data_IF_160977031535
#
_entry.id   IF_160977031535
#
_cell.length_a   1.000
_cell.length_b   1.000
_cell.length_c   1.000
_cell.angle_alpha   90.00
_cell.angle_beta   90.00
_cell.angle_gamma   90.00
#
_symmetry.space_group_name_H-M   'P 1'
#
loop_
_entity.id
_entity.type
_entity.pdbx_description
1 polymer ?
#
# COMPACT_ATOMS: atom_id res chain seq x y z
N UNK A 1 -87.95 12.48 5.62
CA UNK A 1 -88.16 10.70 5.56
C UNK A 1 -86.79 9.82 5.06
N UNK A 2 -85.71 9.24 5.04
CA UNK A 2 -84.67 8.54 4.48
C UNK A 2 -83.74 9.11 3.19
N UNK A 3 -82.55 9.47 3.25
CA UNK A 3 -81.79 8.74 3.46
C UNK A 3 -81.27 8.00 2.34
N UNK A 4 -79.62 8.04 1.45
CA UNK A 4 -79.17 7.07 1.00
C UNK A 4 -78.23 7.72 -0.49
N UNK A 5 -77.21 8.76 -0.53
CA UNK A 5 -75.58 8.12 -0.38
C UNK A 5 -75.26 7.46 -1.65
N UNK A 6 -75.22 8.40 -2.30
CA UNK A 6 -73.63 7.74 -3.22
C UNK A 6 -72.49 8.72 -3.90
N UNK A 7 -71.07 7.65 -3.12
CA UNK A 7 -70.51 8.80 -2.23
C UNK A 7 -69.21 8.84 -4.23
N UNK A 8 -68.94 9.30 -4.58
CA UNK A 8 -67.95 9.86 -5.76
C UNK A 8 -66.92 9.46 -5.01
N UNK A 9 -65.48 8.78 -5.40
CA UNK A 9 -64.43 8.97 -5.15
C UNK A 9 -64.02 9.68 -6.26
N UNK A 10 -63.23 11.10 -5.34
CA UNK A 10 -62.42 11.39 -6.18
C UNK A 10 -60.63 11.20 -6.28
N UNK A 11 -60.47 10.74 -7.27
CA UNK A 11 -58.99 10.52 -8.11
C UNK A 11 -57.74 12.08 -7.84
N UNK A 12 -57.31 12.14 -6.59
CA UNK A 12 -56.67 13.17 -6.65
C UNK A 12 -55.16 12.70 -7.82
N UNK A 13 -55.08 12.78 -9.21
CA UNK A 13 -53.77 12.52 -10.19
C UNK A 13 -53.22 14.18 -9.99
N UNK A 14 -52.01 13.67 -8.73
CA UNK A 14 -50.79 14.87 -8.87
C UNK A 14 -50.03 14.17 -10.16
N UNK A 15 -50.47 14.35 -11.17
CA UNK A 15 -49.42 14.73 -12.34
C UNK A 15 -48.01 15.21 -11.87
N UNK A 16 -47.32 14.83 -11.10
CA UNK A 16 -45.80 14.77 -11.30
C UNK A 16 -45.16 15.13 -13.03
N UNK A 17 -44.90 17.03 -13.23
CA UNK A 17 -44.53 17.05 -13.89
C UNK A 17 -43.30 17.46 -13.77
N UNK A 18 -42.26 16.58 -13.88
CA UNK A 18 -40.94 16.40 -13.97
C UNK A 18 -40.11 17.74 -15.07
N UNK A 19 -39.52 18.91 -14.58
CA UNK A 19 -39.19 19.66 -15.57
C UNK A 19 -38.16 19.07 -16.18
N UNK A 20 -37.94 19.08 -17.23
CA UNK A 20 -36.41 18.40 -18.36
C UNK A 20 -35.46 18.98 -17.61
N UNK A 21 -35.25 20.20 -17.21
CA UNK A 21 -33.96 20.61 -16.53
C UNK A 21 -33.34 19.25 -15.22
N UNK A 22 -34.66 19.21 -14.20
CA UNK A 22 -34.17 18.41 -13.05
C UNK A 22 -34.63 16.82 -13.43
N UNK A 23 -34.69 16.47 -14.39
CA UNK A 23 -34.24 15.18 -15.38
C UNK A 23 -32.53 15.00 -15.51
N UNK A 24 -32.66 15.78 -16.37
CA UNK A 24 -31.17 16.20 -16.54
C UNK A 24 -29.97 16.25 -15.80
N UNK A 25 -30.05 17.46 -14.31
CA UNK A 25 -29.23 17.49 -13.49
C UNK A 25 -29.24 16.33 -12.55
N UNK A 26 -30.62 15.05 -12.40
CA UNK A 26 -30.44 13.99 -11.56
C UNK A 26 -29.79 13.20 -12.48
N UNK A 27 -29.97 12.80 -13.90
CA UNK A 27 -29.04 11.95 -14.82
C UNK A 27 -27.37 12.14 -14.32
N UNK A 28 -26.96 13.33 -14.94
CA UNK A 28 -25.87 13.98 -14.50
C UNK A 28 -24.94 13.78 -13.73
N UNK A 29 -25.44 14.41 -12.22
CA UNK A 29 -25.35 13.74 -10.63
C UNK A 29 -25.58 12.21 -10.86
N UNK A 30 -26.45 11.52 -11.51
CA UNK A 30 -25.68 9.76 -11.05
C UNK A 30 -25.29 9.38 -12.36
N UNK A 31 -24.81 10.31 -13.81
CA UNK A 31 -23.86 9.98 -14.22
C UNK A 31 -22.52 9.89 -13.43
N UNK A 32 -22.12 11.35 -12.51
CA UNK A 32 -20.79 11.48 -12.38
C UNK A 32 -20.34 10.83 -10.99
N UNK A 33 -21.70 10.20 -10.29
CA UNK A 33 -21.69 8.71 -8.98
C UNK A 33 -21.46 8.19 -9.79
N UNK A 34 -21.78 7.37 -10.93
CA UNK A 34 -21.75 6.39 -11.81
C UNK A 34 -20.07 6.62 -12.04
N UNK A 35 -19.58 7.95 -12.75
CA UNK A 35 -18.23 7.74 -12.63
C UNK A 35 -16.91 7.67 -11.84
N UNK A 36 -17.91 8.11 -10.43
CA UNK A 36 -17.14 7.93 -9.18
C UNK A 36 -17.32 6.73 -8.39
N UNK A 37 -18.07 5.65 -8.66
CA UNK A 37 -17.99 4.44 -8.13
C UNK A 37 -17.84 3.41 -8.81
N UNK A 38 -17.19 2.95 -10.00
CA UNK A 38 -16.17 2.42 -10.76
C UNK A 38 -14.67 2.44 -9.82
N UNK A 39 -15.15 1.59 -8.89
CA UNK A 39 -13.53 0.95 -7.77
C UNK A 39 -13.47 -0.32 -7.85
N UNK A 40 -12.46 -0.19 -8.85
CA UNK A 40 -11.73 -2.20 -9.03
C UNK A 40 -10.06 -1.59 -8.47
N UNK A 41 -9.90 -3.18 -7.65
CA UNK A 41 -8.81 -2.97 -7.11
C UNK A 41 -7.85 -4.17 -7.33
N UNK A 42 -6.68 -3.77 -7.64
CA UNK A 42 -5.50 -3.88 -8.20
C UNK A 42 -4.78 -5.18 -7.37
N UNK A 43 -3.46 -5.44 -7.61
CA UNK A 43 -2.68 -6.33 -6.58
C UNK A 43 -2.08 -5.62 -5.65
N UNK A 44 -1.19 -6.68 -5.11
CA UNK A 44 0.10 -6.18 -3.92
C UNK A 44 1.10 -5.67 -4.66
N UNK A 45 1.93 -4.60 -4.30
CA UNK A 45 3.62 -4.30 -4.66
C UNK A 45 4.63 -4.52 -3.64
N UNK A 46 5.61 -5.29 -3.59
CA UNK A 46 6.39 -4.96 -2.69
C UNK A 46 7.21 -3.73 -2.78
N UNK A 47 7.92 -3.08 -1.94
CA UNK A 47 9.04 -2.01 -2.29
C UNK A 47 10.48 -3.04 -2.77
N UNK A 48 11.22 -2.65 -3.92
CA UNK A 48 11.76 -3.21 -4.40
C UNK A 48 13.39 -2.02 -4.74
N UNK A 49 14.82 -2.59 -4.60
CA UNK A 49 15.59 -1.31 -5.18
C UNK A 49 16.51 -2.49 -6.08
N UNK A 50 16.66 -2.28 -6.83
CA UNK A 50 18.20 -2.76 -7.82
C UNK A 50 19.69 -1.90 -7.23
N UNK A 51 20.28 -3.46 -6.93
CA UNK A 51 21.57 -2.92 -6.63
C UNK A 51 22.68 -2.45 -7.52
N UNK A 52 23.26 -1.19 -7.01
CA UNK A 52 24.46 -0.75 -7.91
C UNK A 52 25.38 -1.38 -8.59
N UNK A 53 25.27 -1.86 -9.97
CA UNK A 53 25.52 -2.68 -10.44
C UNK A 53 27.60 -2.14 -11.03
N UNK A 54 27.87 -0.86 -10.54
CA UNK A 54 29.15 -0.43 -10.78
C UNK A 54 29.61 -1.01 -9.53
N UNK A 55 29.25 -1.01 -8.49
CA UNK A 55 29.99 -2.04 -7.52
C UNK A 55 30.33 -2.94 -7.32
N UNK A 56 31.43 -3.18 -6.71
CA UNK A 56 32.30 -4.90 -6.63
C UNK A 56 31.24 -5.53 -5.99
N UNK A 57 30.80 -6.99 -6.79
CA UNK A 57 29.97 -8.00 -6.41
C UNK A 57 29.59 -8.51 -4.82
N UNK A 58 30.66 -7.98 -4.34
CA UNK A 58 30.76 -8.34 -2.92
C UNK A 58 29.69 -6.63 -1.71
N UNK A 59 29.49 -5.49 -3.12
CA UNK A 59 28.68 -4.55 -2.09
C UNK A 59 27.08 -4.69 -2.91
N UNK A 60 26.55 -5.00 -4.30
CA UNK A 60 25.88 -4.64 -4.86
C UNK A 60 24.95 -6.31 -4.73
N UNK A 61 26.18 -7.37 -4.66
CA UNK A 61 25.10 -8.78 -3.97
C UNK A 61 25.58 -9.21 -5.36
N UNK A 62 26.35 -8.39 -6.90
CA UNK A 62 26.26 -9.35 -7.64
C UNK A 62 24.98 -9.80 -8.57
N UNK A 63 23.79 -8.85 -8.52
CA UNK A 63 22.64 -8.66 -9.22
C UNK A 63 22.03 -7.65 -9.27
N UNK A 64 21.31 -7.36 -10.82
CA UNK A 64 20.40 -6.63 -10.68
C UNK A 64 18.98 -6.89 -10.80
N UNK A 65 19.25 -7.91 -10.64
CA UNK A 65 17.71 -8.20 -10.27
C UNK A 65 16.46 -7.71 -8.88
N UNK A 66 15.84 -6.79 -8.46
CA UNK A 66 15.09 -6.03 -7.95
C UNK A 66 14.76 -7.00 -6.59
N UNK A 67 15.42 -6.40 -5.42
CA UNK A 67 15.83 -7.19 -4.30
C UNK A 67 14.67 -6.31 -3.85
N UNK A 68 14.13 -7.29 -2.34
CA UNK A 68 13.23 -6.97 -1.63
C UNK A 68 13.38 -5.52 -0.63
N UNK A 69 12.68 -4.07 -0.86
CA UNK A 69 12.99 -3.44 0.27
C UNK A 69 12.53 -3.46 1.86
N UNK A 70 13.40 -4.03 3.01
CA UNK A 70 13.48 -4.11 4.04
C UNK A 70 14.30 -3.60 5.03
N UNK A 71 13.75 -3.54 6.60
CA UNK A 71 14.34 -3.39 7.43
C UNK A 71 15.54 -4.89 7.81
N UNK A 72 16.86 -4.37 8.10
CA UNK A 72 17.46 -5.68 8.59
C UNK A 72 16.86 -5.62 10.49
N UNK A 73 15.98 -6.50 10.65
CA UNK A 73 15.63 -6.84 12.02
C UNK A 73 16.28 -7.93 12.90
N UNK A 74 17.44 -8.30 12.47
CA UNK A 74 18.23 -9.64 13.05
C UNK A 74 18.35 -9.15 14.43
N UNK A 75 18.91 -7.85 14.91
CA UNK A 75 18.73 -7.22 15.79
C UNK A 75 17.95 -6.72 16.74
N UNK A 76 17.13 -6.55 17.96
CA UNK A 76 16.68 -6.12 18.66
C UNK A 76 16.30 -4.45 18.87
N UNK A 77 15.57 -3.49 18.59
CA UNK A 77 15.73 -2.37 18.71
C UNK A 77 16.22 -1.38 17.17
N UNK A 78 16.53 -2.35 16.07
CA UNK A 78 17.23 -1.59 15.12
C UNK A 78 16.37 -0.89 14.57
N UNK A 79 15.13 -0.61 14.68
CA UNK A 79 14.03 0.06 13.97
C UNK A 79 14.27 1.22 15.26
N UNK A 80 14.86 2.23 14.89
CA UNK A 80 14.71 3.59 15.72
C UNK A 80 13.30 4.15 15.30
N UNK A 81 12.47 5.32 16.20
CA UNK A 81 11.70 5.52 15.63
C UNK A 81 11.26 7.16 16.78
N UNK A 82 11.04 7.93 15.94
CA UNK A 82 10.28 8.99 16.62
C UNK A 82 8.91 9.88 16.12
N UNK A 83 8.17 10.72 17.16
CA UNK A 83 7.18 11.26 16.60
C UNK A 83 7.12 12.42 17.06
N UNK A 84 6.70 13.71 15.70
CA UNK A 84 6.87 14.78 16.32
C UNK A 84 5.88 15.72 17.05
N UNK A 85 5.95 16.68 18.26
CA UNK A 85 5.05 16.42 19.51
C UNK A 85 5.04 18.14 19.32
N UNK A 86 5.29 18.74 17.55
CA UNK A 86 4.50 19.94 16.89
C UNK A 86 3.13 19.54 15.78
N UNK A 87 2.07 20.17 16.75
CA UNK A 87 1.20 20.01 16.12
C UNK A 87 0.66 21.40 15.89
N UNK A 88 -0.65 21.11 14.01
CA UNK A 88 -0.47 22.23 13.67
C UNK A 88 -2.02 22.99 14.89
N UNK A 89 -1.77 24.23 14.80
CA UNK A 89 -2.36 25.07 15.73
C UNK A 89 -3.39 25.82 15.36
N UNK A 90 -3.04 26.10 13.74
CA UNK A 90 -4.64 26.76 13.09
C UNK A 90 -4.48 26.77 11.85
N UNK A 91 -5.42 25.56 11.23
CA UNK A 91 -6.34 24.81 11.90
C UNK A 91 -6.25 23.68 13.01
N UNK A 92 -6.60 23.47 13.72
CA UNK A 92 -5.87 22.17 14.18
C UNK A 92 -6.30 20.82 13.37
N UNK A 93 -5.16 20.27 13.10
CA UNK A 93 -5.41 18.64 12.09
C UNK A 93 -5.47 17.45 12.86
N UNK A 94 -5.29 17.98 14.05
CA UNK A 94 -5.44 16.54 14.63
C UNK A 94 -6.33 16.35 15.98
N UNK A 95 -7.96 16.02 15.83
CA UNK A 95 -8.61 16.32 16.83
C UNK A 95 -8.54 15.02 18.01
N UNK A 96 -8.14 15.28 19.19
CA UNK A 96 -8.29 13.91 20.56
C UNK A 96 -9.58 14.38 21.18
N UNK A 97 -9.51 13.22 22.50
CA UNK A 97 -10.69 12.90 23.27
C UNK A 97 -10.31 14.28 24.17
N UNK A 98 -9.10 13.98 24.54
CA UNK A 98 -8.34 14.44 25.76
C UNK A 98 -8.13 15.95 24.91
N UNK A 99 -8.35 17.24 25.50
CA UNK A 99 -8.34 18.34 25.19
C UNK A 99 -7.27 19.08 25.59
N UNK A 100 -6.47 18.99 27.09
CA UNK A 100 -5.25 19.28 27.57
C UNK A 100 -4.07 18.76 26.64
N UNK A 101 -3.16 19.87 26.53
CA UNK A 101 -1.91 19.80 26.02
C UNK A 101 -1.11 18.22 26.41
N UNK A 102 -0.97 17.88 27.63
CA UNK A 102 -0.43 16.67 27.62
C UNK A 102 -1.44 15.19 27.40
N UNK A 103 -2.67 15.16 27.21
CA UNK A 103 -3.84 13.91 27.24
C UNK A 103 -3.49 14.23 25.46
N UNK A 104 -3.80 15.69 24.41
CA UNK A 104 -3.37 15.24 23.39
C UNK A 104 -2.17 14.55 22.74
N UNK A 105 -1.48 15.13 23.63
CA UNK A 105 0.03 14.38 22.96
C UNK A 105 0.33 12.45 23.64
N UNK A 106 -0.65 12.10 24.88
CA UNK A 106 -0.57 11.04 25.11
C UNK A 106 -1.25 9.82 24.44
N UNK A 107 -2.47 10.88 23.68
CA UNK A 107 -3.44 10.11 23.07
C UNK A 107 -2.86 9.66 21.30
N UNK A 108 -2.52 10.76 20.60
CA UNK A 108 -1.39 10.34 19.93
C UNK A 108 -0.74 9.71 19.52
N UNK A 109 0.00 9.77 20.97
CA UNK A 109 1.20 8.60 21.34
C UNK A 109 0.72 7.29 21.30
N UNK A 110 -0.57 6.62 21.75
CA UNK A 110 -0.86 5.61 22.19
C UNK A 110 -1.63 5.22 20.43
N UNK A 111 -2.07 5.82 19.68
CA UNK A 111 -2.41 5.91 18.29
C UNK A 111 -1.34 5.48 17.54
N UNK A 112 0.34 5.87 17.78
CA UNK A 112 1.10 5.47 16.89
C UNK A 112 1.16 4.12 17.52
N UNK A 113 1.48 4.25 18.71
CA UNK A 113 1.73 2.58 19.20
C UNK A 113 0.88 1.84 18.63
N UNK A 114 -0.54 1.32 18.89
CA UNK A 114 -0.70 0.92 18.32
C UNK A 114 -1.16 0.94 17.20
N UNK A 115 -0.48 1.40 15.73
CA UNK A 115 -0.50 1.27 14.78
C UNK A 115 0.58 0.31 14.37
N UNK A 116 1.78 0.87 14.80
CA UNK A 116 3.01 -0.04 14.95
C UNK A 116 2.84 -1.45 15.29
N UNK A 117 2.04 -1.89 16.17
CA UNK A 117 1.49 -2.69 17.36
C UNK A 117 0.77 -4.09 16.35
N UNK A 118 0.06 -2.99 15.60
CA UNK A 118 -0.98 -4.27 14.02
C UNK A 118 0.31 -5.04 13.00
N UNK A 119 1.15 -4.25 12.73
CA UNK A 119 2.45 -4.92 12.04
C UNK A 119 3.07 -5.92 12.64
N UNK A 120 3.46 -5.75 13.65
CA UNK A 120 4.29 -6.45 14.62
C UNK A 120 3.77 -7.06 15.42
N UNK A 121 2.35 -7.62 15.30
CA UNK A 121 1.23 -8.83 15.69
C UNK A 121 1.18 -9.64 15.00
N UNK A 122 1.36 -9.26 13.54
CA UNK A 122 1.04 -10.54 12.59
C UNK A 122 2.31 -11.98 12.69
N UNK A 123 1.48 -13.09 12.89
CA UNK A 123 2.34 -14.68 12.83
C UNK A 123 3.43 -14.60 12.00
N UNK A 124 3.56 -15.73 11.91
CA UNK A 124 5.24 -16.14 11.16
C UNK A 124 6.06 -15.54 10.36
N UNK A 125 5.88 -14.08 10.93
CA UNK A 125 7.29 -12.81 10.61
C UNK A 125 8.28 -12.76 11.39
N UNK A 126 9.40 -12.56 11.21
CA UNK A 126 10.32 -11.88 11.92
C UNK A 126 10.23 -10.76 12.75
N UNK A 127 9.42 -9.61 12.13
CA UNK A 127 9.36 -8.15 12.76
C UNK A 127 8.55 -8.50 13.45
N UNK A 128 9.44 -8.14 14.83
CA UNK A 128 8.24 -8.59 16.25
C UNK A 128 8.44 -7.58 16.74
N UNK A 129 7.68 -7.11 17.70
CA UNK A 129 7.73 -5.82 18.86
C UNK A 129 9.04 -5.43 19.34
N UNK A 130 9.97 -6.28 19.35
CA UNK A 130 11.50 -6.29 19.92
C UNK A 130 12.14 -5.65 18.59
N UNK A 131 11.78 -5.73 17.92
CA UNK A 131 12.45 -4.71 16.22
C UNK A 131 12.62 -3.86 16.80
N UNK A 132 11.59 -3.11 17.02
CA UNK A 132 11.51 -1.48 17.34
C UNK A 132 11.94 -1.32 18.51
N UNK A 133 12.68 -0.16 18.45
CA UNK A 133 13.37 0.99 19.55
C UNK A 133 12.11 1.39 20.18
N UNK A 134 12.64 2.15 21.31
CA UNK A 134 11.99 2.99 22.23
C UNK A 134 10.87 3.83 21.63
N UNK A 135 10.07 4.60 21.30
CA UNK A 135 8.89 4.95 20.53
C UNK A 135 9.85 6.75 21.32
N UNK A 136 10.10 7.69 20.50
CA UNK A 136 10.58 9.07 21.50
C UNK A 136 9.74 10.04 20.85
N UNK A 137 9.82 11.18 21.57
CA UNK A 137 9.09 12.89 21.44
C UNK A 137 10.37 13.00 21.20
N UNK A 138 9.63 14.29 19.84
CA UNK A 138 10.59 15.09 19.50
C UNK A 138 9.42 16.46 19.12
N UNK A 139 10.33 17.97 20.07
CA UNK A 139 9.88 18.78 19.30
C UNK A 139 10.61 19.57 18.44
N UNK A 140 11.37 18.58 17.70
CA UNK A 140 11.84 19.92 16.43
C UNK A 140 10.98 19.81 15.51
N UNK A 141 11.05 21.35 15.22
CA UNK A 141 10.47 21.30 13.48
C UNK A 141 10.63 21.21 12.58
N UNK A 142 10.62 19.97 11.60
CA UNK A 142 10.87 19.40 10.31
C UNK A 142 11.88 18.49 10.50
N UNK A 143 11.13 17.15 11.48
CA UNK A 143 11.84 16.16 12.16
C UNK A 143 11.85 15.23 11.05
N UNK A 144 11.11 15.23 9.97
CA UNK A 144 11.07 14.50 8.99
C UNK A 144 12.11 14.59 7.83
N UNK A 145 13.67 14.28 7.86
CA UNK A 145 14.41 14.80 7.15
C UNK A 145 15.13 13.11 6.60
N UNK A 146 14.92 12.56 5.65
CA UNK A 146 15.26 11.83 4.83
C UNK A 146 17.05 11.17 4.56
N UNK A 147 17.85 11.80 5.81
CA UNK A 147 19.16 11.55 6.22
C UNK A 147 19.70 11.53 7.45
N UNK A 148 18.57 11.25 8.56
CA UNK A 148 18.88 11.37 9.75
C UNK A 148 19.19 9.89 10.38
N UNK A 149 18.53 9.15 9.35
CA UNK A 149 18.43 7.51 9.82
C UNK A 149 17.04 7.14 11.01
N UNK A 150 16.70 8.18 11.18
CA UNK A 150 15.12 8.56 12.55
C UNK A 150 13.90 8.01 11.80
N UNK A 151 13.52 6.91 11.86
CA UNK A 151 12.33 7.02 11.24
C UNK A 151 10.72 7.82 11.95
N UNK A 152 10.62 9.14 11.56
CA UNK A 152 9.78 9.81 12.00
C UNK A 152 8.66 10.07 11.31
N UNK A 153 7.44 10.64 12.60
CA UNK A 153 6.15 10.68 12.78
C UNK A 153 5.81 12.05 12.83
N UNK A 154 5.30 12.84 11.34
CA UNK A 154 5.50 14.42 11.24
C UNK A 154 4.02 14.94 10.68
N UNK A 155 3.42 15.77 12.04
CA UNK A 155 1.70 15.84 11.41
C UNK A 155 1.71 17.32 11.30
N UNK A 156 2.78 18.34 11.20
CA UNK A 156 3.16 19.44 10.73
C UNK A 156 4.39 20.09 10.08
N UNK A 157 4.50 18.81 9.07
CA UNK A 157 5.72 19.27 8.46
C UNK A 157 5.16 19.04 6.70
N UNK A 158 5.20 20.50 5.95
CA UNK A 158 4.94 20.67 3.94
C UNK A 158 6.05 20.25 3.36
N UNK A 159 5.30 19.79 2.43
CA UNK A 159 6.18 19.18 1.61
C UNK A 159 5.50 18.99 0.39
N UNK A 160 6.40 19.28 -1.09
CA UNK A 160 5.94 19.10 -2.34
C UNK A 160 5.19 18.06 -2.51
N UNK A 161 5.30 16.79 -2.18
CA UNK A 161 4.83 15.79 -2.44
C UNK A 161 2.99 15.39 -1.69
N UNK A 162 3.06 16.09 -1.26
CA UNK A 162 1.80 17.04 -1.29
C UNK A 162 0.61 17.49 -2.31
N UNK A 163 0.27 16.46 -3.38
CA UNK A 163 -0.17 16.68 -4.45
C UNK A 163 -1.72 16.81 -4.58
N UNK A 164 -2.88 16.90 -4.53
CA UNK A 164 -3.92 16.94 -4.98
C UNK A 164 -4.77 15.46 -4.29
N UNK A 165 -5.28 15.86 -3.20
CA UNK A 165 -5.74 14.03 -2.39
C UNK A 165 -4.87 13.45 -1.55
N UNK A 166 -3.98 13.83 -1.70
CA UNK A 166 -2.50 12.88 -1.06
C UNK A 166 -2.67 13.17 0.79
N UNK A 167 -3.19 12.47 1.23
CA UNK A 167 -3.31 13.05 2.78
C UNK A 167 -2.03 12.64 3.75
N UNK A 168 -1.64 11.64 3.65
CA UNK A 168 -0.56 11.40 4.28
C UNK A 168 0.57 10.58 3.18
N UNK A 169 1.62 10.53 2.96
CA UNK A 169 2.75 9.61 2.81
C UNK A 169 3.93 9.46 3.55
N UNK A 170 4.89 7.75 3.09
CA UNK A 170 5.77 7.80 3.63
C UNK A 170 6.95 7.71 2.87
N UNK A 171 8.40 8.85 3.11
CA UNK A 171 9.53 8.82 2.29
C UNK A 171 10.51 7.75 3.01
N UNK A 172 10.58 6.67 2.45
CA UNK A 172 11.65 5.75 2.35
C UNK A 172 12.96 5.54 1.26
N UNK A 173 13.82 5.44 2.28
CA UNK A 173 15.17 5.92 1.80
C UNK A 173 15.97 4.07 1.77
N UNK A 174 15.83 3.78 0.84
CA UNK A 174 16.48 1.88 0.63
C UNK A 174 18.16 2.15 0.25
N UNK A 175 19.35 1.68 0.64
CA UNK A 175 20.39 1.41 0.35
C UNK A 175 20.60 0.41 -1.18
N UNK A 176 21.42 1.12 -1.94
CA UNK A 176 21.64 -0.01 -3.42
C UNK A 176 22.68 -0.73 -3.04
N UNK A 177 23.60 -0.54 -2.00
CA UNK A 177 24.75 -1.50 -1.40
C UNK A 177 24.85 -1.89 -0.35
N UNK A 178 25.82 -3.10 -0.18
CA UNK A 178 26.03 -3.18 0.99
C UNK A 178 27.08 -2.16 1.53
N UNK A 179 26.84 -1.89 2.54
CA UNK A 179 28.41 -0.76 3.50
C UNK A 179 27.43 0.74 3.32
N UNK A 180 26.34 1.01 3.01
CA UNK A 180 25.89 2.07 2.49
C UNK A 180 25.55 3.34 4.07
N UNK A 181 25.42 4.24 3.82
CA UNK A 181 25.02 5.07 5.30
C UNK A 181 24.29 6.17 4.82
N UNK A 182 23.15 6.80 5.44
CA UNK A 182 23.20 8.15 5.07
C UNK A 182 23.73 9.21 5.75
N UNK A 183 24.53 9.00 7.19
CA UNK A 183 25.36 9.51 7.81
C UNK A 183 27.12 8.82 8.10
N UNK A 184 27.45 9.71 9.01
CA UNK A 184 28.89 9.10 9.71
C UNK A 184 28.21 8.40 11.29
N UNK A 185 26.81 8.64 11.37
CA UNK A 185 26.35 8.65 12.62
C UNK A 185 25.33 7.06 12.30
N UNK A 186 25.01 6.95 11.06
CA UNK A 186 23.81 5.90 10.75
C UNK A 186 24.98 4.78 10.71
N UNK A 187 23.74 3.39 11.20
CA UNK A 187 24.73 2.00 10.88
C UNK A 187 24.77 2.05 9.44
N UNK A 188 26.10 0.98 8.83
CA UNK A 188 26.34 0.80 7.39
C UNK A 188 25.40 -0.32 7.56
N UNK A 189 24.33 -0.24 5.82
CA UNK A 189 23.51 -1.29 5.31
C UNK A 189 24.15 -2.90 5.49
N UNK A 190 23.52 -3.77 5.66
CA UNK A 190 23.90 -5.46 5.25
C UNK A 190 24.04 -5.91 4.03
N UNK A 191 22.50 -5.08 3.70
CA UNK A 191 22.61 -5.33 2.10
C UNK A 191 21.54 -4.57 1.30
N UNK A 192 21.62 -4.93 0.10
CA UNK A 192 20.80 -3.87 -0.75
C UNK A 192 19.62 -4.04 -0.98
N UNK A 193 18.61 -3.23 -0.91
CA UNK A 193 17.31 -2.94 -0.66
C UNK A 193 16.99 -2.55 0.96
N UNK A 194 18.16 -2.70 1.75
CA UNK A 194 18.06 -2.53 3.37
C UNK A 194 17.25 -0.72 3.57
N UNK A 195 16.36 -0.56 4.14
CA UNK A 195 15.96 0.42 4.30
C UNK A 195 16.80 1.35 5.58
N UNK A 196 16.63 2.47 5.31
CA UNK A 196 17.80 2.98 5.82
C UNK A 196 17.02 4.18 7.10
N UNK A 197 16.26 4.73 6.11
CA UNK A 197 14.86 5.89 6.39
C UNK A 197 13.60 5.48 6.47
N UNK A 198 13.13 6.22 7.02
CA UNK A 198 11.12 6.06 6.64
C UNK A 198 10.54 6.73 7.55
N UNK A 199 10.05 7.81 6.99
CA UNK A 199 9.48 8.93 7.40
C UNK A 199 8.28 8.93 7.09
N UNK A 200 7.14 9.11 8.01
CA UNK A 200 5.87 9.15 7.97
C UNK A 200 5.35 11.03 7.59
N UNK A 201 4.98 11.20 6.93
CA UNK A 201 4.12 12.31 6.60
C UNK A 201 2.81 12.57 6.62
N UNK A 202 2.01 13.49 7.56
CA UNK A 202 0.55 13.60 7.32
C UNK A 202 0.57 14.94 7.19
N UNK A 203 -0.79 15.36 5.79
CA UNK A 203 -0.39 16.97 5.69
C UNK A 203 -1.22 17.44 6.38
N UNK A 204 -0.14 18.59 6.27
CA UNK A 204 -0.29 19.93 7.67
C UNK A 204 -1.47 20.93 6.99
N UNK A 205 -2.28 21.58 8.23
CA UNK A 205 -2.79 22.23 7.95
C UNK A 205 -3.47 23.01 7.30
N UNK A 206 -4.37 22.12 6.48
CA UNK A 206 -5.05 22.05 5.19
C UNK A 206 -6.57 22.01 6.03
N UNK A 207 -7.35 23.12 5.45
CA UNK A 207 -8.92 23.28 6.42
C UNK A 207 -9.64 22.42 5.80
N UNK A 208 -9.43 22.07 4.69
CA UNK A 208 -10.81 21.20 4.28
C UNK A 208 -9.91 19.45 4.51
N UNK A 209 -9.01 19.31 5.48
CA UNK A 209 -8.28 18.14 6.08
C UNK A 209 -8.33 17.56 7.54
N UNK A 210 -8.97 17.19 8.16
CA UNK A 210 -8.60 17.11 9.48
C UNK A 210 -8.91 15.06 9.41
N UNK A 211 -7.83 15.14 11.08
CA UNK A 211 -7.65 13.43 11.34
C UNK A 211 -8.34 13.75 12.76
N UNK A 212 -8.98 12.52 12.96
CA UNK A 212 -8.66 12.26 14.73
C UNK A 212 -8.75 11.18 15.10
N UNK A 213 -8.38 10.98 16.53
CA UNK A 213 -8.14 9.48 16.79
C UNK A 213 -9.23 8.79 17.48
N UNK A 214 -9.43 7.09 17.76
CA UNK A 214 -9.90 6.32 17.88
C UNK A 214 -11.18 6.77 18.89
N UNK A 215 -10.54 7.52 19.69
CA UNK A 215 -11.37 7.42 20.85
C UNK A 215 -12.62 9.26 20.56
N UNK A 216 -11.76 10.47 19.81
CA UNK A 216 -12.42 11.09 19.44
C UNK A 216 -13.03 10.98 18.09
N UNK A 217 -13.20 9.94 17.36
CA UNK A 217 -14.23 9.43 16.31
C UNK A 217 -15.05 10.01 16.41
N UNK A 218 -16.01 8.74 16.94
CA UNK A 218 -17.52 9.29 17.21
C UNK A 218 -18.40 10.94 17.06
N UNK A 219 -17.59 11.70 17.93
CA UNK A 219 -18.17 13.10 17.47
C UNK A 219 -17.73 14.13 16.18
N UNK A 220 -16.90 13.07 15.58
CA UNK A 220 -15.69 13.93 14.10
C UNK A 220 -16.29 13.31 13.16
N UNK A 221 -17.58 13.09 12.35
CA UNK A 221 -18.11 12.77 11.57
C UNK A 221 -17.24 13.08 10.10
N UNK A 222 -16.54 13.77 10.00
CA UNK A 222 -15.98 14.75 8.96
C UNK A 222 -14.10 14.64 8.92
N UNK A 223 -14.14 13.90 10.17
CA UNK A 223 -12.38 13.59 10.39
C UNK A 223 -12.26 12.16 9.63
N UNK A 224 -11.08 12.06 8.69
CA UNK A 224 -10.41 10.87 8.54
C UNK A 224 -9.43 9.98 9.65
N UNK A 225 -10.09 9.01 10.06
CA UNK A 225 -9.16 8.23 11.27
C UNK A 225 -7.54 8.20 10.71
N UNK A 226 -7.18 8.43 12.39
CA UNK A 226 -5.87 8.79 12.09
C UNK A 226 -5.16 7.62 11.96
N UNK A 227 -5.21 6.20 12.86
CA UNK A 227 -5.24 5.13 13.12
C UNK A 227 -4.79 4.39 11.66
N UNK A 228 -6.05 4.64 10.93
CA UNK A 228 -6.23 4.00 9.41
C UNK A 228 -5.11 4.59 8.75
N UNK A 229 -5.29 5.83 8.36
CA UNK A 229 -3.95 6.27 7.77
C UNK A 229 -2.24 6.17 8.54
N UNK A 230 -2.26 5.84 9.93
CA UNK A 230 -1.22 5.75 10.07
C UNK A 230 -0.31 4.47 9.98
N UNK A 231 -1.96 3.51 10.61
CA UNK A 231 -1.14 1.98 9.96
C UNK A 231 -1.06 1.91 8.49
N UNK A 232 -1.35 2.48 7.24
CA UNK A 232 -1.12 2.42 6.36
C UNK A 232 -0.11 3.13 6.24
N UNK A 233 0.39 3.70 6.42
CA UNK A 233 1.83 4.73 6.23
C UNK A 233 2.35 3.75 6.82
N UNK A 234 2.51 3.37 7.73
CA UNK A 234 3.89 2.33 8.46
C UNK A 234 3.77 1.30 7.56
N UNK A 235 2.76 0.63 6.76
CA UNK A 235 2.94 -0.48 5.88
C UNK A 235 4.47 0.09 5.14
N UNK A 236 4.56 0.85 4.41
CA UNK A 236 5.46 1.75 3.85
C UNK A 236 6.37 1.71 4.57
N UNK A 237 6.79 2.09 5.52
CA UNK A 237 8.16 2.11 6.29
C UNK A 237 8.46 1.13 6.58
N UNK A 238 7.50 -0.36 6.56
CA UNK A 238 8.12 -1.78 6.52
C UNK A 238 8.64 -2.32 5.35
N UNK A 239 8.22 -1.43 4.17
CA UNK A 239 8.61 -1.77 2.97
C UNK A 239 7.42 -1.95 1.79
N UNK A 240 6.56 -2.01 2.15
CA UNK A 240 5.23 -2.34 1.63
C UNK A 240 5.32 -1.01 0.17
N UNK A 241 4.82 -1.33 -1.16
CA UNK A 241 4.14 -0.06 -1.78
C UNK A 241 2.29 -0.93 -1.63
N UNK A 242 1.94 -0.07 -2.29
CA UNK A 242 0.33 0.11 -2.54
C UNK A 242 0.06 -1.63 -2.75
N UNK A 243 -0.78 -2.03 -1.80
CA UNK A 243 -2.01 -3.12 -2.30
C UNK A 243 -3.20 -2.89 -3.45
N UNK A 244 -3.52 -3.61 -4.55
CA UNK A 244 -4.34 -2.55 -5.21
C UNK A 244 -6.11 -3.19 -4.40
N UNK A 245 -5.84 -4.36 -3.84
CA UNK A 245 -6.76 -5.46 -3.18
C UNK A 245 -7.74 -4.38 -2.27
N UNK A 246 -9.11 -4.43 -2.60
CA UNK A 246 -9.71 -3.21 -1.84
C UNK A 246 -9.85 -3.39 -0.47
N UNK A 247 -9.71 -4.26 0.36
CA UNK A 247 -10.04 -4.75 1.76
C UNK A 247 -8.26 -5.03 1.88
N UNK A 248 -6.83 -4.27 1.67
CA UNK A 248 -6.09 -4.37 2.26
C UNK A 248 -5.58 -2.96 3.09
N UNK A 249 -5.05 -3.13 3.99
CA UNK A 249 -4.64 -1.59 4.55
C UNK A 249 -3.96 -0.80 3.62
N UNK A 250 -3.03 -1.77 2.77
CA UNK A 250 -2.10 -1.17 1.43
C UNK A 250 -2.78 -0.27 0.63
N UNK A 251 -4.52 -1.14 0.43
CA UNK A 251 -5.02 0.12 -0.43
C UNK A 251 -4.59 1.63 -0.68
N UNK A 252 -4.45 2.03 -1.97
CA UNK A 252 -3.99 3.63 -2.12
C UNK A 252 -4.98 4.63 -1.60
N UNK A 253 -6.25 4.33 -1.43
CA UNK A 253 -7.65 4.75 -1.03
C UNK A 253 -7.77 4.56 0.24
N UNK A 254 -7.60 6.18 1.10
CA UNK A 254 -8.49 5.41 2.80
C UNK A 254 -9.59 6.07 2.45
N UNK A 255 -10.33 5.39 3.07
CA UNK A 255 -11.82 5.74 3.63
C UNK A 255 -12.23 6.87 3.98
N UNK A 256 -13.37 7.67 3.19
CA UNK A 256 -13.89 8.99 3.78
C UNK A 256 -14.20 9.16 4.40
N UNK A 257 -14.17 10.28 4.92
CA UNK A 257 -14.24 10.96 6.43
C UNK A 257 -15.34 10.54 7.24
N UNK A 258 -15.16 10.24 8.54
CA UNK A 258 -16.43 9.45 9.40
C UNK A 258 -16.66 7.48 9.07
N UNK A 259 -15.36 7.57 8.46
CA UNK A 259 -14.59 5.66 8.13
C UNK A 259 -13.66 5.45 8.59
N UNK A 260 -13.62 4.15 8.76
CA UNK A 260 -11.94 3.70 9.23
C UNK A 260 -12.01 2.24 8.35
N UNK A 261 -10.99 1.96 8.23
CA UNK A 261 -10.64 0.66 7.73
C UNK A 261 -10.58 -0.89 8.81
N UNK A 262 -11.27 -1.27 7.80
CA UNK A 262 -11.48 -2.95 8.51
C UNK A 262 -12.26 -2.85 9.93
N UNK A 263 -11.35 -3.20 10.59
CA UNK A 263 -12.08 -3.69 12.04
C UNK A 263 -10.86 -3.53 13.21
N UNK A 264 -10.97 -2.71 13.96
CA UNK A 264 -10.11 -2.04 15.44
C UNK A 264 -8.80 -3.44 15.85
N UNK A 265 -7.83 -2.82 15.93
CA UNK A 265 -7.17 -3.95 16.97
C UNK A 265 -7.86 -4.58 18.51
N UNK A 266 -7.40 -6.16 18.42
CA UNK A 266 -8.28 -6.51 19.62
C UNK A 266 -7.50 -7.44 20.13
N UNK A 267 -7.76 -8.11 21.74
CA UNK A 267 -6.85 -9.21 21.99
C UNK A 267 -7.10 -10.37 21.38
N UNK A 268 -7.93 -10.58 20.84
CA UNK A 268 -8.31 -12.00 19.36
C UNK A 268 -7.62 -11.35 18.59
N UNK A 269 -7.56 -10.41 17.61
CA UNK A 269 -6.87 -10.06 16.64
C UNK A 269 -6.55 -8.86 16.93
N UNK A 270 -4.93 -9.03 17.32
CA UNK A 270 -4.16 -7.58 17.45
C UNK A 270 -3.20 -6.90 16.32
N UNK A 271 -3.90 -7.80 15.02
CA UNK A 271 -3.14 -7.48 13.44
C UNK A 271 -4.36 -7.08 13.17
N UNK A 272 -5.65 -6.99 13.21
CA UNK A 272 -6.77 -6.06 12.95
C UNK A 272 -6.18 -4.76 13.15
N UNK A 273 -6.72 -4.16 11.47
CA UNK A 273 -7.40 -4.04 10.10
C UNK A 273 -6.73 -5.08 9.44
N UNK A 274 -5.34 -5.36 9.64
CA UNK A 274 -4.83 -6.18 8.57
C UNK A 274 -5.64 -7.48 7.49
N UNK A 275 -5.41 -7.02 6.03
CA UNK A 275 -6.11 -8.57 5.44
C UNK A 275 -4.81 -9.42 5.54
N UNK A 276 -5.26 -10.64 4.85
CA UNK A 276 -4.62 -11.65 4.44
C UNK A 276 -3.32 -11.00 3.61
N UNK A 277 -3.83 -10.64 2.81
CA UNK A 277 -2.91 -10.18 1.77
C UNK A 277 -1.35 -9.26 2.38
N UNK A 278 -1.95 -7.94 3.43
CA UNK A 278 -1.26 -7.09 4.28
C UNK A 278 -0.23 -8.48 5.04
N UNK A 279 -1.30 -9.35 5.63
CA UNK A 279 0.17 -10.54 6.41
C UNK A 279 0.75 -11.36 5.58
N UNK A 280 0.54 -11.43 4.54
CA UNK A 280 0.49 -12.45 3.50
C UNK A 280 2.14 -11.58 2.80
N UNK A 281 2.13 -10.24 2.55
CA UNK A 281 3.64 -9.75 2.37
C UNK A 281 4.08 -9.31 3.39
N UNK A 282 3.84 -9.18 4.62
CA UNK A 282 5.06 -9.31 5.58
C UNK A 282 5.47 -10.22 6.02
N UNK A 283 5.11 -11.70 5.79
CA UNK A 283 5.71 -13.03 5.55
C UNK A 283 6.92 -12.87 4.47
N UNK A 284 6.68 -12.03 3.85
CA UNK A 284 7.54 -12.42 2.03
C UNK A 284 8.45 -11.49 2.56
N UNK A 285 8.57 -10.57 3.39
CA UNK A 285 9.61 -9.10 3.30
C UNK A 285 10.31 -10.03 5.01
N UNK A 286 9.43 -10.32 5.64
CA UNK A 286 10.21 -10.67 6.99
C UNK A 286 10.29 -12.16 7.19
N UNK A 287 10.50 -12.87 7.11
CA UNK A 287 10.27 -14.20 6.86
C UNK A 287 11.02 -14.56 8.08
N UNK A 288 9.35 -15.33 9.24
CA UNK A 288 10.04 -16.11 10.30
C UNK A 288 10.49 -17.69 9.52
N UNK A 289 12.12 -18.45 9.52
CA UNK A 289 12.25 -19.63 9.48
C UNK A 289 11.78 -20.50 10.40
N UNK A 290 11.10 -20.30 11.09
CA UNK A 290 10.45 -21.29 12.16
C UNK A 290 8.97 -21.22 11.38
N UNK A 291 8.31 -20.62 10.36
CA UNK A 291 7.29 -20.76 10.36
C UNK A 291 6.77 -21.77 9.15
N UNK A 292 6.17 -23.20 9.74
CA UNK A 292 5.90 -24.05 8.96
C UNK A 292 4.30 -24.40 8.41
N UNK A 293 3.82 -23.39 8.74
CA UNK A 293 2.37 -22.92 8.38
C UNK A 293 2.41 -22.02 7.01
N UNK A 294 3.31 -21.03 6.73
CA UNK A 294 2.96 -20.37 5.67
C UNK A 294 4.55 -20.45 4.51
N UNK A 295 4.60 -21.57 3.91
CA UNK A 295 5.64 -22.05 3.03
C UNK A 295 5.32 -22.17 1.89
N UNK A 296 3.45 -22.09 1.57
CA UNK A 296 3.51 -22.81 0.12
C UNK A 296 4.45 -21.68 -0.94
N UNK A 297 4.34 -21.74 -1.96
CA UNK A 297 4.32 -20.82 -2.99
C UNK A 297 3.71 -21.58 -4.89
N UNK A 298 2.74 -20.58 -5.42
CA UNK A 298 2.23 -20.91 -6.79
C UNK A 298 2.82 -19.69 -7.52
N UNK A 299 3.47 -19.86 -8.64
CA UNK A 299 3.93 -19.28 -9.67
C UNK A 299 3.26 -19.76 -11.23
N UNK A 300 3.27 -19.38 -11.99
CA UNK A 300 2.70 -18.95 -13.10
C UNK A 300 3.06 -17.71 -14.01
N UNK A 301 2.13 -17.59 -15.53
CA UNK A 301 3.19 -16.51 -16.07
C UNK A 301 1.22 -15.90 -16.71
N UNK A 302 1.29 -14.35 -17.01
CA UNK A 302 0.41 -13.85 -17.84
C UNK A 302 0.37 -13.73 -19.49
N UNK A 303 0.25 -14.50 -19.70
CA UNK A 303 0.15 -14.69 -21.19
C UNK A 303 -0.98 -13.96 -22.26
N UNK A 304 -0.66 -13.45 -23.03
CA UNK A 304 -1.78 -12.97 -24.26
C UNK A 304 -2.14 -14.58 -25.12
N UNK A 305 -3.41 -14.56 -25.38
CA UNK A 305 -3.87 -15.09 -26.34
C UNK A 305 -3.30 -15.07 -27.85
N UNK A 306 -2.78 -13.81 -27.73
CA UNK A 306 -2.18 -13.45 -29.33
C UNK A 306 -0.97 -12.33 -28.66
N UNK A 307 0.51 -13.11 -29.45
CA UNK A 307 1.40 -12.17 -29.26
C UNK A 307 1.69 -11.29 -29.67
N UNK A 308 0.88 -10.86 -30.66
CA UNK A 308 0.93 -9.50 -31.20
C UNK A 308 -0.17 -8.58 -30.93
N UNK A 309 -0.77 -8.32 -29.52
CA UNK A 309 -0.92 -7.95 -28.46
C UNK A 309 0.34 -7.27 -27.51
N UNK A 310 1.25 -7.93 -27.54
CA UNK A 310 2.54 -7.34 -26.97
C UNK A 310 3.01 -6.34 -27.18
N UNK A 311 3.49 -5.17 -26.36
CA UNK A 311 3.97 -3.86 -27.30
C UNK A 311 5.49 -4.24 -27.59
N UNK A 312 5.62 -3.76 -29.13
CA UNK A 312 6.75 -4.21 -29.70
C UNK A 312 7.84 -3.86 -29.57
N UNK A 313 7.83 -2.46 -28.58
CA UNK A 313 9.02 -1.84 -27.99
C UNK A 313 8.72 -1.66 -26.80
N UNK A 314 9.75 -2.03 -25.26
CA UNK A 314 11.04 -2.28 -26.05
C UNK A 314 10.99 -3.96 -26.30
N UNK A 315 11.84 -4.35 -27.33
CA UNK A 315 12.23 -5.96 -27.56
C UNK A 315 11.94 -7.04 -26.50
N UNK A 316 11.47 -7.96 -26.71
CA UNK A 316 11.78 -8.89 -25.61
C UNK A 316 10.70 -8.85 -24.97
N UNK A 317 9.71 -8.47 -24.75
CA UNK A 317 8.62 -8.42 -23.89
C UNK A 317 7.98 -9.75 -24.54
N UNK A 318 7.43 -11.05 -23.57
CA UNK A 318 6.94 -12.04 -24.21
C UNK A 318 5.57 -12.44 -23.40
N UNK A 319 5.26 -11.61 -22.07
CA UNK A 319 4.28 -11.88 -21.66
C UNK A 319 3.46 -10.52 -20.88
N UNK A 320 2.61 -10.13 -20.32
CA UNK A 320 1.73 -9.02 -20.01
C UNK A 320 2.61 -8.30 -18.81
N UNK A 321 2.79 -7.19 -19.00
CA UNK A 321 3.01 -6.61 -17.60
C UNK A 321 2.24 -4.92 -17.83
N UNK A 322 2.03 -4.87 -16.98
CA UNK A 322 1.62 -5.17 -15.34
C UNK A 322 0.32 -6.22 -15.46
N UNK A 323 0.25 -7.32 -14.73
CA UNK A 323 -0.75 -7.31 -14.53
C UNK A 323 -1.23 -7.93 -12.90
N UNK A 324 -2.26 -7.95 -12.29
CA UNK A 324 -2.58 -8.01 -10.79
C UNK A 324 -3.20 -9.86 -11.27
N UNK A 325 -2.43 -10.47 -10.58
CA UNK A 325 -2.62 -11.75 -10.22
C UNK A 325 -2.89 -11.78 -8.86
N UNK A 326 -4.08 -12.88 -8.01
CA UNK A 326 -4.70 -12.66 -7.07
C UNK A 326 -4.72 -14.20 -6.52
N UNK A 327 -4.53 -14.50 -5.62
CA UNK A 327 -5.04 -15.94 -4.54
C UNK A 327 -6.02 -15.81 -4.01
N UNK A 328 -7.03 -16.59 -3.78
CA UNK A 328 -8.21 -16.77 -3.12
C UNK A 328 -8.24 -17.55 -2.94
N UNK A 329 -8.39 -17.81 -0.98
CA UNK A 329 -8.72 -18.98 -0.65
C UNK A 329 -10.05 -19.63 -0.74
N UNK A 330 -9.89 -20.94 -1.12
CA UNK A 330 -11.49 -21.04 -1.67
C UNK A 330 -12.19 -21.72 -0.48
N UNK A 331 -11.87 -21.85 0.35
CA UNK A 331 -12.55 -22.33 1.96
C UNK A 331 -13.45 -20.55 2.39
N UNK A 332 -12.59 -19.83 2.17
CA UNK A 332 -12.84 -18.99 3.43
C UNK A 332 -13.49 -17.55 2.37
N UNK A 333 -13.23 -17.66 1.06
CA UNK A 333 -13.28 -16.52 0.27
C UNK A 333 -12.84 -15.18 0.14
N UNK A 334 -11.78 -15.64 0.56
CA UNK A 334 -10.76 -14.33 1.35
C UNK A 334 -9.26 -13.89 0.10
N UNK A 335 -8.87 -12.85 -0.19
CA UNK A 335 -8.06 -12.57 -0.81
C UNK A 335 -6.74 -13.00 0.32
N UNK A 336 -6.04 -14.02 -0.12
CA UNK A 336 -4.93 -14.97 0.65
C UNK A 336 -3.41 -14.05 0.26
N UNK A 337 -3.41 -13.44 -0.81
CA UNK A 337 -2.69 -12.62 -1.64
C UNK A 337 -2.75 -12.41 -3.23
N UNK A 338 -1.94 -11.33 -2.92
CA UNK A 338 -2.35 -10.80 -4.68
C UNK A 338 -0.54 -10.50 -4.95
N UNK A 339 0.09 -10.04 -5.96
CA UNK A 339 0.77 -9.67 -6.73
C UNK A 339 1.10 -9.14 -7.93
N UNK A 340 1.80 -8.21 -8.67
CA UNK A 340 2.03 -7.76 -9.67
C UNK A 340 2.97 -8.53 -10.64
N UNK A 341 2.02 -9.68 -11.30
CA UNK A 341 2.65 -10.33 -12.81
C UNK A 341 3.63 -9.23 -13.61
N UNK A 342 4.51 -9.76 -14.04
CA UNK A 342 4.76 -8.67 -15.54
C UNK A 342 6.40 -9.14 -16.39
N UNK A 343 7.24 -9.81 -14.77
CA UNK A 343 8.24 -9.47 -14.84
C UNK A 343 8.57 -10.89 -13.85
N UNK A 344 10.16 -11.43 -14.47
CA UNK A 344 11.06 -12.72 -13.92
C UNK A 344 12.32 -11.53 -13.72
N UNK A 345 13.52 -12.56 -13.26
CA UNK A 345 14.88 -12.15 -12.90
C UNK A 345 15.70 -12.71 -12.63
N UNK A 346 16.60 -13.56 -13.20
CA UNK A 346 18.10 -14.48 -13.07
C UNK A 346 19.11 -13.70 -12.94
N UNK A 347 19.57 -14.09 -11.82
CA UNK A 347 21.22 -13.49 -11.47
C UNK A 347 22.04 -13.94 -13.02
N UNK A 348 22.63 -13.04 -12.63
CA UNK A 348 22.83 -11.27 -12.22
C UNK A 348 21.59 -9.95 -12.95
N UNK A 349 20.98 -10.98 -13.44
CA UNK A 349 19.89 -9.90 -14.15
C UNK A 349 20.10 -9.04 -15.36
N UNK A 350 19.42 -8.17 -16.06
CA UNK A 350 18.01 -7.53 -15.66
C UNK A 350 16.84 -8.40 -15.64
N UNK A 351 16.27 -7.40 -15.04
CA UNK A 351 14.29 -8.18 -15.28
C UNK A 351 14.27 -8.16 -16.42
N UNK A 352 13.05 -9.64 -17.25
CA UNK A 352 12.70 -9.88 -18.08
C UNK A 352 11.56 -9.38 -17.81
N UNK A 353 10.65 -9.23 -18.81
CA UNK A 353 9.08 -8.49 -19.30
C UNK A 353 8.80 -10.03 -19.72
N UNK A 354 8.00 -11.12 -18.99
CA UNK A 354 7.51 -12.13 -19.14
C UNK A 354 6.35 -12.76 -18.85
N UNK A 355 5.74 -11.43 -18.21
CA UNK A 355 4.12 -12.21 -17.21
C UNK A 355 4.45 -12.95 -16.16
N UNK A 356 5.26 -13.39 -15.66
CA UNK A 356 5.73 -14.24 -14.69
C UNK A 356 5.04 -13.76 -13.42
N UNK A 357 4.87 -14.51 -12.15
CA UNK A 357 4.53 -14.16 -11.27
C UNK A 357 4.91 -15.31 -9.98
N UNK A 358 4.82 -14.68 -9.01
CA UNK A 358 5.03 -15.74 -8.05
C UNK A 358 3.57 -15.34 -6.58
N UNK A 359 3.49 -16.34 -5.84
CA UNK A 359 3.15 -15.85 -4.54
C UNK A 359 3.77 -16.74 -3.48
N UNK A 360 4.42 -16.48 -2.74
CA UNK A 360 5.42 -17.20 -1.55
C UNK A 360 4.52 -16.94 -0.35
N UNK A 361 4.55 -17.85 0.64
CA UNK A 361 4.09 -17.97 2.30
C UNK A 361 2.75 -17.93 2.36
N UNK A 362 2.20 -18.29 1.36
CA UNK A 362 1.02 -19.16 1.49
C UNK A 362 0.47 -20.25 2.47
N UNK A 363 -0.47 -20.18 2.99
CA UNK A 363 -0.39 -21.03 3.84
C UNK A 363 -0.65 -22.37 3.05
N UNK A 364 -0.26 -23.46 3.74
CA UNK A 364 -0.56 -24.96 3.55
C UNK A 364 -1.25 -25.85 4.36
N UNK A 365 -2.11 -26.68 3.91
CA UNK A 365 -2.75 -27.72 5.06
C UNK A 365 -3.47 -28.55 3.93
N UNK A 366 -3.97 -30.13 5.00
CA UNK A 366 -4.49 -31.22 3.99
C UNK A 366 -5.53 -30.37 2.95
N UNK A 367 -6.85 -29.64 3.20
CA UNK A 367 -7.32 -29.12 2.73
C UNK A 367 -7.24 -27.90 1.53
N UNK A 368 -6.16 -27.00 2.06
CA UNK A 368 -6.10 -25.75 1.82
C UNK A 368 -5.94 -25.63 -0.08
N UNK A 369 -6.82 -24.96 -0.53
CA UNK A 369 -6.56 -24.31 -2.22
C UNK A 369 -6.93 -23.52 -2.33
N UNK A 370 -6.18 -22.80 -3.41
CA UNK A 370 -6.66 -21.34 -3.83
C UNK A 370 -7.45 -21.18 -5.58
N UNK A 371 -8.02 -20.28 -5.60
CA UNK A 371 -8.99 -20.04 -7.03
C UNK A 371 -7.41 -19.02 -7.01
N UNK A 372 -7.01 -19.24 -8.42
CA UNK A 372 -5.87 -18.01 -8.80
C UNK A 372 -6.65 -17.46 -10.55
N UNK A 373 -6.86 -15.53 -10.34
CA UNK A 373 -6.85 -15.21 -11.89
C UNK A 373 -6.21 -13.98 -11.30
N UNK A 374 -6.31 -13.57 -13.01
CA UNK A 374 -5.70 -12.02 -13.10
C UNK A 374 -6.60 -11.13 -13.84
N UNK A 375 -6.01 -9.99 -13.82
CA UNK A 375 -6.87 -8.84 -13.91
C UNK A 375 -5.82 -7.65 -14.66
N UNK A 376 -6.08 -6.81 -15.48
CA UNK A 376 -5.36 -5.74 -15.89
C UNK A 376 -5.20 -4.46 -15.00
N UNK A 377 -4.45 -3.70 -14.80
CA UNK A 377 -4.63 -2.96 -14.07
C UNK A 377 -4.68 -0.89 -14.77
N UNK A 378 -5.85 -1.75 -15.46
CA UNK A 378 -6.51 -0.10 -15.92
C UNK A 378 -8.36 -0.31 -15.94
N UNK A 379 -8.19 -0.13 -14.66
CA UNK A 379 -9.58 0.33 -13.47
C UNK A 379 -9.51 1.19 -12.74
N UNK A 380 -9.76 1.21 -11.37
CA UNK A 380 -9.62 2.49 -10.45
C UNK A 380 -8.19 1.99 -9.39
N UNK A 381 -7.68 1.20 -9.86
CA UNK A 381 -6.48 1.14 -9.92
C UNK A 381 -5.75 1.04 -10.47
N UNK A 382 -4.65 1.45 -11.14
CA UNK A 382 -3.81 2.04 -12.40
C UNK A 382 -2.16 2.03 -11.47
N UNK A 383 -1.50 1.29 -12.83
CA UNK A 383 -0.26 1.29 -12.74
C UNK A 383 0.61 2.21 -11.63
N UNK A 384 0.37 3.74 -11.99
CA UNK A 384 1.29 4.63 -11.33
C UNK A 384 0.21 4.62 -9.79
N UNK A 385 -0.50 4.11 -9.45
CA UNK A 385 -1.10 4.01 -8.00
C UNK A 385 -0.37 2.63 -7.47
N UNK A 386 0.64 1.34 -7.90
CA UNK A 386 0.73 0.60 -7.29
C UNK A 386 2.28 0.45 -7.60
N UNK A 387 3.06 0.89 -8.81
CA UNK A 387 4.38 1.10 -8.48
C UNK A 387 4.57 2.68 -9.16
N UNK A 388 5.13 3.34 -8.32
CA UNK A 388 5.03 5.00 -8.43
C UNK A 388 6.61 4.84 -8.58
N UNK A 389 7.39 3.41 -8.93
CA UNK A 389 8.98 4.22 -9.33
C UNK A 389 9.35 3.19 -10.46
N UNK A 390 9.55 3.29 -11.42
CA UNK A 390 9.89 1.58 -12.41
C UNK A 390 11.84 1.77 -12.18
N UNK A 391 12.38 2.72 -11.85
CA UNK A 391 13.66 2.18 -11.60
C UNK A 391 14.13 1.63 -10.41
N UNK A 392 12.85 0.99 -9.17
CA UNK A 392 12.92 0.21 -8.23
C UNK A 392 13.17 -1.21 -9.02
N UNK A 393 12.00 -1.56 -9.97
CA UNK A 393 12.26 -2.91 -10.80
C UNK A 393 13.36 -2.80 -12.11
N UNK A 394 13.60 -1.77 -12.31
CA UNK A 394 15.06 -2.13 -13.47
C UNK A 394 15.56 -0.59 -13.83
N UNK A 395 16.90 -0.28 -14.39
CA UNK A 395 17.46 0.61 -14.23
C UNK A 395 17.92 0.40 -15.83
N UNK A 396 18.83 1.69 -16.32
CA UNK A 396 19.45 1.93 -17.37
C UNK A 396 20.02 3.40 -17.79
N UNK A 397 21.14 3.75 -18.54
CA UNK A 397 21.62 4.87 -18.24
C UNK A 397 20.68 6.47 -18.47
N UNK A 398 19.42 5.77 -19.06
CA UNK A 398 18.30 6.95 -18.73
C UNK A 398 18.23 7.58 -17.54
N UNK A 399 17.69 6.73 -16.95
CA UNK A 399 17.34 6.62 -14.93
C UNK A 399 18.54 6.52 -14.32
N UNK A 400 19.36 6.04 -14.53
CA UNK A 400 20.77 6.25 -14.21
C UNK A 400 21.92 6.71 -14.73
N UNK A 401 22.60 7.57 -14.80
CA UNK A 401 23.74 7.92 -15.97
C UNK A 401 24.97 6.87 -15.70
N UNK A 402 25.43 6.27 -16.31
CA UNK A 402 26.46 5.15 -16.11
C UNK A 402 26.22 4.05 -15.66
N UNK A 403 25.06 3.45 -15.84
CA UNK A 403 24.14 2.53 -15.40
C UNK A 403 25.12 1.02 -16.34
N UNK A 404 25.83 0.14 -16.28
CA UNK A 404 26.29 -0.89 -17.09
C UNK A 404 25.03 -1.33 -18.09
N UNK A 405 25.49 -1.08 -19.61
CA UNK A 405 24.44 -1.76 -20.46
C UNK A 405 23.95 -2.99 -20.30
N UNK A 406 24.94 -4.49 -19.94
CA UNK A 406 24.20 -5.49 -19.63
C UNK A 406 23.78 -5.68 -18.90
N UNK A 407 23.31 -4.86 -17.57
CA UNK A 407 22.61 -5.10 -16.77
C UNK A 407 21.41 -3.89 -16.77
N UNK A 408 21.19 -3.32 -18.27
CA UNK A 408 20.26 -2.28 -18.38
C UNK A 408 18.95 -2.85 -18.20
N UNK A 409 17.92 -2.64 -18.30
CA UNK A 409 16.96 -2.80 -19.07
C UNK A 409 15.48 -1.56 -19.15
N UNK A 410 14.46 -1.72 -19.54
CA UNK A 410 13.85 -0.53 -20.24
C UNK A 410 12.23 -1.45 -19.20
N UNK A 411 11.51 -0.81 -18.32
CA UNK A 411 10.17 -1.08 -18.68
C UNK A 411 9.08 -0.82 -19.30
N UNK A 412 8.30 -1.92 -20.17
CA UNK A 412 7.57 -1.89 -21.68
C UNK A 412 6.64 -0.70 -20.58
N UNK A 413 5.66 -0.06 -21.16
CA UNK A 413 4.48 0.49 -21.28
C UNK A 413 3.65 -0.78 -20.83
N UNK A 414 2.33 -0.15 -20.34
CA UNK A 414 1.41 -1.00 -19.25
C UNK A 414 0.31 -1.64 -20.74
N UNK A 415 0.46 -2.81 -20.42
CA UNK A 415 -0.41 -3.80 -21.51
C UNK A 415 -1.81 -3.43 -21.04
N UNK A 416 -2.92 -2.49 -21.23
CA UNK A 416 -4.06 -1.93 -21.05
C UNK A 416 -4.55 -1.97 -22.57
N UNK A 417 -5.97 -2.54 -22.31
CA UNK A 417 -6.68 -3.19 -21.36
C UNK A 417 -6.73 -4.59 -22.42
N UNK A 418 -6.74 -5.47 -21.64
CA UNK A 418 -6.64 -7.10 -21.45
C UNK A 418 -7.63 -8.20 -20.96
N UNK A 419 -8.57 -9.03 -21.57
CA UNK A 419 -9.45 -10.02 -21.47
C UNK A 419 -8.51 -11.16 -20.88
N UNK A 420 -8.27 -11.45 -19.40
CA UNK A 420 -8.06 -13.14 -19.23
C UNK A 420 -8.99 -14.02 -19.53
N UNK A 421 -8.38 -15.23 -20.34
CA UNK A 421 -9.12 -16.89 -20.34
C UNK A 421 -7.58 -17.81 -19.39
N UNK A 422 -7.98 -18.18 -18.50
CA UNK A 422 -7.32 -18.77 -17.75
C UNK A 422 -7.91 -20.53 -18.31
N UNK A 423 -6.11 -20.97 -18.80
CA UNK A 423 -6.27 -22.66 -19.40
C UNK A 423 -5.88 -23.38 -18.21
N UNK A 424 -6.53 -24.15 -17.80
CA UNK A 424 -5.74 -25.09 -16.25
C UNK A 424 -4.65 -25.75 -17.16
N UNK A 425 -3.75 -25.51 -16.64
CA UNK A 425 -2.25 -26.17 -16.94
C UNK A 425 -2.64 -28.04 -17.33
N UNK A 426 -1.58 -28.32 -18.08
CA UNK A 426 -1.24 -29.97 -18.57
C UNK A 426 -1.63 -31.00 -17.15
#
# INVERSE_FOLDING_TARGET
MTMQNGRQVRSAGTELRWEPAKILSIALACLFLIQVTSASAGAYALGSTVADMRQAPSRSGGTSCPQLTRFDVSTPGTINRQWSTVLGTSPITILTADQSAAGRLSEIENVVQQSLAVWTGVSGTSLKPTSLGTLQRTAVQTACTSSDGLNSICFDQNDSAFAAGVLAFTRVVSADTSGEQLSSGTLPSTFAGEILDADVLLRPGDATTTFTTPAAFPPNPNAYDLESILTHELGHTFGFSHSAVWRAMMFPFAPPPGQFTGVRPSTQQPDAPLSDDDRNGLRVLYPDPSDTTHVGTIGGHVLPANPLALPVSPPGVTGIFPAQVVAVDNATGAVAAATIAGWSCSDPGPAQFDGSYSFERLQVGPSQTYQIYAEPLDGSVTLGEVIYNSTSLCRNAATDPGWPAQYACTVPPSAAPFSARIRPGP
#
